data_IF_967529570157
#
_entry.id   IF_967529570157
#
_cell.length_a   1.000
_cell.length_b   1.000
_cell.length_c   1.000
_cell.angle_alpha   90.00
_cell.angle_beta   90.00
_cell.angle_gamma   90.00
#
_symmetry.space_group_name_H-M   'P 1'
#
loop_
_entity.id
_entity.type
_entity.pdbx_description
1 polymer ?
#
# COMPACT_ATOMS: atom_id res chain seq x y z
N UNK A 1 -20.52 53.56 -46.65
CA UNK A 1 -20.89 52.35 -47.08
C UNK A 1 -21.22 51.27 -46.27
N UNK A 2 -22.77 51.14 -45.80
CA UNK A 2 -22.89 49.59 -45.61
C UNK A 2 -23.45 48.81 -47.14
N UNK A 3 -23.92 47.88 -46.76
CA UNK A 3 -24.39 46.74 -45.99
C UNK A 3 -24.16 45.12 -45.71
N UNK A 4 -24.91 44.71 -44.34
CA UNK A 4 -25.80 44.49 -44.17
C UNK A 4 -26.02 43.43 -44.93
N UNK A 5 -25.81 42.14 -44.57
CA UNK A 5 -26.52 40.53 -45.07
C UNK A 5 -26.91 39.63 -44.11
N UNK A 6 -28.53 40.06 -43.62
CA UNK A 6 -29.37 39.17 -42.70
C UNK A 6 -29.66 37.83 -44.00
N UNK A 7 -29.54 36.74 -43.47
CA UNK A 7 -30.09 35.28 -44.28
C UNK A 7 -30.06 34.11 -43.12
N UNK A 8 -31.39 34.14 -42.34
CA UNK A 8 -31.94 32.81 -41.53
C UNK A 8 -32.02 31.85 -42.76
N UNK A 9 -32.02 30.65 -42.64
CA UNK A 9 -33.06 29.31 -42.74
C UNK A 9 -33.40 28.76 -41.49
N UNK A 10 -34.79 28.58 -41.90
CA UNK A 10 -35.94 28.06 -40.94
C UNK A 10 -35.15 26.01 -40.83
N UNK A 11 -35.86 25.99 -39.68
CA UNK A 11 -35.67 24.46 -39.00
C UNK A 11 -35.28 23.05 -39.41
N UNK A 12 -34.48 21.64 -40.14
CA UNK A 12 -34.58 20.73 -40.27
C UNK A 12 -34.86 19.85 -39.06
N UNK A 13 -36.23 19.23 -39.11
CA UNK A 13 -36.66 18.13 -38.19
C UNK A 13 -36.42 17.34 -38.48
N UNK A 14 -35.91 16.02 -38.52
CA UNK A 14 -35.79 14.50 -38.10
C UNK A 14 -36.21 14.11 -37.04
N UNK A 15 -37.83 13.79 -37.17
CA UNK A 15 -38.45 12.73 -36.79
C UNK A 15 -37.57 11.60 -35.81
N UNK A 16 -36.78 11.12 -35.38
CA UNK A 16 -36.27 9.85 -34.87
C UNK A 16 -37.19 9.50 -33.41
N UNK A 17 -38.02 8.28 -33.66
CA UNK A 17 -39.32 7.99 -32.63
C UNK A 17 -38.66 7.09 -32.12
N UNK A 18 -37.83 6.60 -31.65
CA UNK A 18 -37.19 5.20 -31.31
C UNK A 18 -37.18 5.32 -29.48
N UNK A 19 -38.87 4.79 -29.72
CA UNK A 19 -39.28 4.04 -27.99
C UNK A 19 -38.68 3.32 -27.75
N UNK A 20 -38.12 3.55 -26.42
CA UNK A 20 -37.61 2.65 -25.34
C UNK A 20 -38.37 1.67 -25.07
N UNK A 21 -37.91 0.24 -26.08
CA UNK A 21 -38.70 -0.63 -25.44
C UNK A 21 -37.95 -1.36 -23.89
N UNK A 22 -38.96 -1.84 -23.11
CA UNK A 22 -38.16 -1.69 -21.80
C UNK A 22 -37.24 -2.85 -21.78
N UNK A 23 -36.26 -2.63 -21.37
CA UNK A 23 -35.19 -3.86 -21.26
C UNK A 23 -35.65 -4.58 -19.89
N UNK A 24 -36.28 -5.79 -20.28
CA UNK A 24 -36.42 -6.85 -19.33
C UNK A 24 -35.37 -7.30 -18.08
N UNK A 25 -36.09 -7.34 -17.42
CA UNK A 25 -35.65 -7.17 -15.86
C UNK A 25 -34.37 -8.12 -15.88
N UNK A 26 -33.14 -8.70 -16.21
CA UNK A 26 -32.14 -9.81 -16.01
C UNK A 26 -31.96 -9.68 -14.92
N UNK A 27 -32.13 -10.88 -14.11
CA UNK A 27 -31.80 -11.25 -12.67
C UNK A 27 -30.22 -11.05 -12.79
N UNK A 28 -29.59 -10.27 -12.64
CA UNK A 28 -27.75 -9.88 -11.86
C UNK A 28 -27.70 -10.19 -10.82
N UNK A 29 -27.56 -11.45 -10.45
CA UNK A 29 -26.79 -11.53 -8.75
C UNK A 29 -26.15 -10.43 -8.26
N UNK A 30 -26.44 -10.21 -7.27
CA UNK A 30 -26.13 -8.91 -6.43
C UNK A 30 -24.97 -9.89 -5.97
N UNK A 31 -23.50 -9.63 -6.58
CA UNK A 31 -22.06 -9.85 -6.40
C UNK A 31 -22.37 -9.23 -4.67
N UNK A 32 -22.86 -10.12 -3.46
CA UNK A 32 -22.71 -9.35 -2.32
C UNK A 32 -21.02 -9.43 -2.42
N UNK A 33 -20.02 -8.50 -1.93
CA UNK A 33 -18.71 -8.39 -1.69
C UNK A 33 -19.38 -8.72 -0.34
N UNK A 34 -18.81 -10.21 -0.30
CA UNK A 34 -18.55 -11.19 1.03
C UNK A 34 -18.04 -10.04 2.12
N UNK A 35 -17.92 -8.94 2.69
CA UNK A 35 -17.92 -8.41 4.26
C UNK A 35 -17.91 -9.82 4.63
N UNK A 36 -16.90 -10.56 5.18
CA UNK A 36 -16.54 -11.47 6.00
C UNK A 36 -16.94 -10.78 7.11
N UNK A 37 -18.10 -10.36 7.78
CA UNK A 37 -18.29 -9.34 9.05
C UNK A 37 -17.27 -10.05 9.86
N UNK A 38 -16.40 -9.16 10.14
CA UNK A 38 -15.62 -9.12 12.27
C UNK A 38 -16.82 -9.30 13.21
N UNK A 39 -17.96 -10.20 13.01
CA UNK A 39 -18.67 -11.38 13.59
C UNK A 39 -17.21 -11.38 14.87
N UNK A 40 -17.59 -11.05 16.06
CA UNK A 40 -17.25 -11.33 17.08
C UNK A 40 -17.95 -12.48 17.44
N UNK A 41 -18.14 -13.15 16.10
CA UNK A 41 -18.65 -14.55 16.74
C UNK A 41 -18.74 -15.41 17.94
N UNK A 42 -19.96 -15.85 18.71
CA UNK A 42 -20.34 -16.74 19.71
C UNK A 42 -20.17 -18.25 18.72
N UNK A 43 -19.22 -18.60 18.75
CA UNK A 43 -19.27 -20.32 18.30
C UNK A 43 -20.09 -21.30 18.45
N UNK A 44 -20.56 -21.77 17.67
CA UNK A 44 -21.32 -23.34 17.71
C UNK A 44 -20.38 -24.04 17.73
N UNK A 45 -20.19 -24.94 18.79
CA UNK A 45 -20.40 -26.19 19.06
C UNK A 45 -19.72 -27.38 18.40
N UNK A 46 -17.94 -26.97 17.69
CA UNK A 46 -17.00 -27.70 17.58
C UNK A 46 -16.23 -27.44 18.66
N UNK A 47 -15.88 -29.09 19.36
CA UNK A 47 -14.90 -29.68 20.28
C UNK A 47 -13.61 -29.27 19.87
N UNK A 48 -13.43 -27.91 19.90
CA UNK A 48 -11.93 -27.42 19.48
C UNK A 48 -11.19 -27.01 21.43
N UNK A 49 -10.16 -27.15 21.45
CA UNK A 49 -9.59 -26.82 22.98
C UNK A 49 -8.80 -25.32 23.00
N UNK A 50 -8.80 -25.20 23.97
CA UNK A 50 -8.75 -23.17 24.13
C UNK A 50 -7.47 -22.99 22.95
N UNK A 51 -7.48 -21.78 22.29
CA UNK A 51 -6.86 -20.96 21.78
C UNK A 51 -5.16 -21.42 21.77
N UNK A 52 -3.94 -22.02 21.26
CA UNK A 52 -2.72 -21.96 21.59
C UNK A 52 -2.41 -20.39 21.98
N UNK A 53 -1.31 -20.31 22.58
CA UNK A 53 -1.00 -18.52 22.55
C UNK A 53 -0.20 -18.28 21.35
N UNK A 54 -0.31 -16.96 20.65
CA UNK A 54 0.10 -16.51 19.64
C UNK A 54 1.39 -16.69 19.40
N UNK A 55 1.98 -16.12 20.39
CA UNK A 55 3.69 -15.93 20.30
C UNK A 55 4.31 -16.99 21.24
N UNK A 56 5.85 -17.17 20.81
CA UNK A 56 6.53 -18.14 21.87
C UNK A 56 8.02 -17.45 21.42
N UNK A 57 8.68 -17.83 22.89
CA UNK A 57 10.48 -17.67 22.43
C UNK A 57 10.71 -18.70 21.54
N UNK A 58 12.11 -18.51 20.89
CA UNK A 58 12.91 -19.55 20.29
C UNK A 58 13.93 -18.96 20.13
N UNK A 59 15.29 -19.27 20.55
CA UNK A 59 16.37 -18.71 20.52
C UNK A 59 16.65 -17.36 21.20
N UNK A 60 16.05 -16.71 22.33
CA UNK A 60 15.90 -15.53 22.44
C UNK A 60 14.91 -14.85 21.77
N UNK A 61 14.51 -15.20 20.27
CA UNK A 61 13.44 -14.41 19.49
C UNK A 61 12.13 -14.56 19.98
N UNK A 62 11.28 -13.46 19.89
CA UNK A 62 9.90 -14.29 20.13
C UNK A 62 9.57 -14.26 18.65
N UNK A 63 8.62 -15.40 18.08
CA UNK A 63 7.98 -15.73 16.88
C UNK A 63 6.56 -16.20 16.87
N UNK A 64 5.92 -15.82 16.12
CA UNK A 64 4.58 -16.86 15.65
C UNK A 64 4.70 -18.11 16.22
N UNK A 65 3.42 -18.23 17.32
CA UNK A 65 3.71 -19.91 17.57
C UNK A 65 3.22 -21.12 16.48
N UNK A 66 3.69 -22.14 15.71
CA UNK A 66 3.50 -22.86 14.60
C UNK A 66 1.99 -23.70 15.08
N UNK A 67 1.50 -23.78 16.34
CA UNK A 67 0.47 -24.38 16.98
C UNK A 67 -1.04 -23.08 16.88
N UNK A 68 -0.59 -22.06 17.08
CA UNK A 68 -1.63 -21.36 16.87
C UNK A 68 -1.79 -20.90 15.33
N UNK A 69 -0.80 -20.61 14.54
CA UNK A 69 -1.31 -20.69 13.13
C UNK A 69 -2.09 -22.08 12.74
N UNK A 70 -1.99 -23.22 13.12
CA UNK A 70 -2.33 -24.50 12.80
C UNK A 70 -3.86 -23.82 13.11
N UNK A 71 -4.12 -23.97 14.35
CA UNK A 71 -5.13 -23.99 14.82
C UNK A 71 -6.12 -22.97 13.82
N UNK A 72 -5.84 -21.72 13.64
CA UNK A 72 -6.17 -20.12 13.19
C UNK A 72 -6.52 -20.74 11.58
N UNK A 73 -5.68 -21.93 10.65
CA UNK A 73 -6.15 -22.37 9.28
C UNK A 73 -7.34 -23.39 9.74
N UNK A 74 -6.82 -24.26 10.51
CA UNK A 74 -8.18 -25.25 10.97
C UNK A 74 -9.82 -24.61 10.71
N UNK A 75 -10.00 -23.35 11.27
CA UNK A 75 -11.15 -22.13 10.94
C UNK A 75 -11.34 -22.01 9.76
N UNK A 76 -10.50 -22.39 8.62
CA UNK A 76 -10.76 -22.06 7.22
C UNK A 76 -10.44 -20.20 7.05
N UNK A 77 -9.43 -19.82 8.11
CA UNK A 77 -8.56 -18.47 7.74
C UNK A 77 -7.09 -18.30 8.01
N UNK A 78 -6.52 -17.90 6.98
CA UNK A 78 -4.90 -17.92 6.34
C UNK A 78 -4.64 -17.62 8.29
N UNK A 79 -3.66 -18.12 8.70
CA UNK A 79 -3.20 -17.38 10.05
C UNK A 79 -2.25 -16.41 9.76
N UNK A 80 -1.69 -16.22 9.11
CA UNK A 80 -0.78 -15.11 8.14
C UNK A 80 -0.64 -15.48 6.66
N UNK A 81 0.15 -13.94 6.00
CA UNK A 81 0.29 -13.65 4.72
C UNK A 81 2.02 -13.60 4.76
N UNK A 82 2.49 -13.56 5.60
CA UNK A 82 4.01 -13.44 5.85
C UNK A 82 4.63 -15.17 4.99
N UNK A 83 5.27 -14.81 3.86
CA UNK A 83 6.04 -16.50 2.96
C UNK A 83 6.79 -17.36 4.27
N UNK A 84 7.14 -16.76 5.19
CA UNK A 84 8.37 -17.51 6.14
C UNK A 84 8.19 -17.24 7.29
N UNK A 85 6.94 -17.38 8.30
CA UNK A 85 6.49 -16.90 9.81
C UNK A 85 7.20 -17.38 10.76
N UNK A 86 7.43 -18.98 10.64
CA UNK A 86 8.59 -19.18 11.15
C UNK A 86 10.16 -18.78 11.58
N UNK A 87 10.25 -18.07 11.04
CA UNK A 87 11.61 -17.27 10.79
C UNK A 87 11.37 -15.51 11.23
N UNK A 88 10.59 -15.00 10.87
CA UNK A 88 9.91 -14.06 10.53
C UNK A 88 10.28 -13.19 12.31
N UNK A 89 10.28 -12.03 12.33
CA UNK A 89 9.72 -11.06 13.47
C UNK A 89 8.03 -11.35 13.80
N UNK A 90 7.98 -10.63 14.89
CA UNK A 90 6.58 -10.79 15.14
C UNK A 90 5.78 -9.30 14.68
N UNK A 91 4.49 -9.98 13.97
CA UNK A 91 3.38 -8.29 13.94
C UNK A 91 2.87 -8.66 15.11
N UNK A 92 2.71 -6.70 15.61
CA UNK A 92 2.44 -6.72 16.87
C UNK A 92 0.95 -5.51 16.17
N UNK A 93 -0.01 -5.95 16.20
CA UNK A 93 -1.23 -5.00 15.11
C UNK A 93 -2.21 -4.26 15.81
N UNK A 94 -1.95 -5.19 17.40
CA UNK A 94 -3.08 -4.15 18.23
C UNK A 94 -2.44 -3.91 19.57
N UNK A 95 -2.66 -3.27 20.69
CA UNK A 95 -2.59 -2.91 22.04
C UNK A 95 -2.79 -4.37 22.74
N UNK A 96 -3.92 -5.55 22.22
CA UNK A 96 -4.10 -6.49 22.68
C UNK A 96 -3.32 -7.57 22.15
N UNK A 97 -2.61 -7.50 20.89
CA UNK A 97 -1.62 -8.03 20.71
C UNK A 97 -0.45 -8.22 21.27
N UNK A 98 -0.12 -7.11 21.49
CA UNK A 98 1.36 -6.01 22.80
C UNK A 98 1.18 -7.16 23.55
N UNK A 99 -0.40 -7.26 24.49
CA UNK A 99 -0.33 -7.63 25.44
C UNK A 99 0.38 -9.20 25.38
N UNK A 100 -0.46 -9.54 24.38
CA UNK A 100 -0.13 -11.55 24.16
C UNK A 100 1.34 -12.00 23.95
N UNK A 101 2.05 -10.75 23.29
CA UNK A 101 4.05 -10.41 23.01
C UNK A 101 4.16 -10.88 24.44
N UNK A 102 3.97 -9.81 24.85
CA UNK A 102 4.54 -9.25 26.42
C UNK A 102 4.04 -10.84 27.44
N UNK A 103 2.82 -11.36 27.55
CA UNK A 103 2.86 -12.23 28.28
C UNK A 103 3.81 -13.59 27.90
N UNK A 104 3.76 -13.68 26.72
CA UNK A 104 4.51 -14.59 25.62
C UNK A 104 6.04 -14.30 26.36
N UNK A 105 6.62 -13.36 26.70
CA UNK A 105 7.92 -13.30 26.59
C UNK A 105 8.19 -13.21 28.41
N UNK A 106 7.79 -12.46 29.23
CA UNK A 106 7.78 -13.18 30.67
C UNK A 106 7.09 -14.48 30.91
N UNK A 107 6.43 -15.10 30.26
CA UNK A 107 6.57 -16.96 30.25
C UNK A 107 7.25 -17.52 30.01
N UNK A 108 8.70 -17.03 29.38
CA UNK A 108 9.73 -17.37 28.86
C UNK A 108 11.10 -16.42 29.49
N UNK A 109 10.54 -16.24 30.65
CA UNK A 109 11.41 -15.32 31.48
C UNK A 109 12.55 -13.77 31.22
N UNK A 110 12.12 -13.61 30.09
CA UNK A 110 12.62 -12.22 29.37
C UNK A 110 11.64 -11.08 30.23
N UNK A 111 12.19 -9.81 30.00
CA UNK A 111 11.16 -8.46 29.96
C UNK A 111 10.05 -7.68 29.24
N UNK A 112 9.40 -7.16 29.64
CA UNK A 112 8.83 -6.60 29.05
C UNK A 112 8.74 -5.89 28.06
N UNK A 113 8.42 -6.24 26.62
CA UNK A 113 8.89 -5.60 25.44
C UNK A 113 8.17 -4.34 25.22
N UNK A 114 9.01 -3.53 25.49
CA UNK A 114 8.08 -1.59 25.44
C UNK A 114 7.46 -1.56 23.74
N UNK A 115 6.42 -0.60 24.12
CA UNK A 115 6.24 0.27 22.51
C UNK A 115 7.43 0.92 21.79
N UNK A 116 7.38 1.09 20.70
CA UNK A 116 8.48 2.17 20.06
C UNK A 116 8.00 3.36 20.20
N UNK A 117 8.81 4.54 20.68
CA UNK A 117 8.37 5.72 21.10
C UNK A 117 7.31 6.27 19.99
N UNK A 118 7.92 6.28 18.63
CA UNK A 118 6.86 6.69 17.84
C UNK A 118 5.42 6.26 17.92
N UNK A 119 5.43 4.97 18.31
CA UNK A 119 3.81 3.54 18.26
C UNK A 119 3.20 4.57 19.61
N UNK A 120 3.58 4.96 20.08
CA UNK A 120 3.51 5.58 21.71
C UNK A 120 2.98 7.14 21.65
N UNK A 121 3.97 7.78 20.79
CA UNK A 121 3.05 9.32 20.45
C UNK A 121 2.50 9.18 19.58
N UNK A 122 2.32 8.28 18.47
CA UNK A 122 0.43 8.18 17.50
C UNK A 122 -0.28 7.81 18.29
N UNK A 123 0.00 6.37 19.16
CA UNK A 123 -1.82 6.35 20.12
C UNK A 123 -1.82 7.55 21.26
N UNK A 124 -0.94 8.22 21.71
CA UNK A 124 -1.63 9.65 21.77
C UNK A 124 -2.16 10.41 21.13
N UNK A 125 -1.18 11.29 20.61
CA UNK A 125 -2.03 11.61 19.46
C UNK A 125 -3.32 11.29 18.72
N UNK A 126 -3.65 9.75 18.87
CA UNK A 126 -5.05 9.37 18.06
C UNK A 126 -6.18 9.52 19.21
N UNK A 127 -5.97 9.70 20.09
CA UNK A 127 -6.68 9.87 21.47
C UNK A 127 -7.02 11.57 21.59
N UNK A 128 -6.44 12.31 20.81
CA UNK A 128 -6.73 13.75 21.00
C UNK A 128 -8.21 13.89 20.32
N UNK A 129 -9.22 14.15 20.68
CA UNK A 129 -10.47 14.78 20.28
C UNK A 129 -10.89 15.12 19.42
N UNK A 130 -10.22 16.19 18.37
CA UNK A 130 -9.96 16.77 17.22
C UNK A 130 -9.58 15.53 16.01
N UNK A 131 -8.59 14.72 16.26
CA UNK A 131 -8.23 13.65 14.99
C UNK A 131 -9.70 13.00 15.25
N UNK A 132 -9.97 12.30 16.89
CA UNK A 132 -11.00 11.28 16.59
C UNK A 132 -12.47 11.61 15.77
N UNK A 133 -12.64 13.33 16.36
CA UNK A 133 -13.75 13.68 15.46
C UNK A 133 -13.87 13.66 13.87
N UNK A 134 -12.78 14.03 13.31
CA UNK A 134 -12.21 14.18 12.44
C UNK A 134 -12.29 12.56 11.68
N UNK A 135 -12.02 11.79 12.04
CA UNK A 135 -12.33 10.31 11.68
C UNK A 135 -13.80 9.63 11.82
N UNK A 136 -14.43 10.65 12.86
CA UNK A 136 -15.77 10.14 12.68
C UNK A 136 -15.91 8.81 13.91
N UNK A 137 -14.70 9.02 14.87
CA UNK A 137 -15.11 8.03 16.23
C UNK A 137 -15.08 8.89 17.21
N UNK A 138 -15.01 8.08 18.00
CA UNK A 138 -14.96 9.07 19.85
C UNK A 138 -13.52 8.31 20.08
N UNK A 139 -12.31 9.23 20.94
CA UNK A 139 -11.36 8.75 21.66
C UNK A 139 -11.40 7.22 22.03
N UNK A 140 -12.45 6.80 23.00
CA UNK A 140 -12.26 5.64 23.46
C UNK A 140 -12.18 4.13 22.38
N UNK A 141 -12.35 4.55 21.21
CA UNK A 141 -12.84 3.72 20.10
C UNK A 141 -11.79 3.86 18.73
N UNK A 142 -11.04 4.69 18.66
CA UNK A 142 -9.97 5.32 17.52
C UNK A 142 -9.41 4.23 17.90
N UNK A 143 -8.32 4.18 18.45
CA UNK A 143 -7.52 3.17 18.88
C UNK A 143 -7.95 1.50 18.82
N UNK A 144 -9.27 1.60 19.27
CA UNK A 144 -9.40 -0.05 18.79
C UNK A 144 -9.84 -1.01 17.60
N UNK A 145 -11.10 0.71 17.01
CA UNK A 145 -11.10 0.34 15.40
C UNK A 145 -9.91 -0.16 14.33
N UNK A 146 -8.95 0.53 14.41
CA UNK A 146 -7.64 1.20 13.47
C UNK A 146 -7.23 -0.34 14.12
N UNK A 147 -6.73 -0.63 14.84
CA UNK A 147 -6.01 -1.73 15.61
C UNK A 147 -7.17 -3.04 15.38
N UNK A 148 -8.21 -3.23 15.16
CA UNK A 148 -8.69 -4.34 14.45
C UNK A 148 -8.63 -4.04 13.04
N UNK A 149 -8.80 -3.13 12.02
CA UNK A 149 -8.31 -3.50 10.66
C UNK A 149 -6.99 -3.64 10.32
N UNK A 150 -6.36 -3.21 11.31
CA UNK A 150 -4.25 -3.44 11.63
C UNK A 150 -4.55 -5.22 11.26
N UNK A 151 -5.12 -5.74 12.89
CA UNK A 151 -5.04 -6.53 12.84
C UNK A 151 -5.42 -7.33 11.72
N UNK A 152 -7.15 -7.47 11.12
CA UNK A 152 -7.53 -7.81 10.28
C UNK A 152 -6.04 -7.88 8.85
N UNK A 153 -5.30 -7.16 8.64
CA UNK A 153 -4.68 -7.28 7.20
C UNK A 153 -2.99 -7.09 7.92
N UNK A 154 -3.21 -7.80 9.38
CA UNK A 154 -1.42 -7.98 9.81
C UNK A 154 -0.64 -6.52 9.88
N UNK A 155 -1.35 -5.84 9.76
CA UNK A 155 -0.42 -4.45 9.46
C UNK A 155 0.44 -4.55 10.80
N UNK A 156 1.85 -3.88 10.92
CA UNK A 156 2.57 -3.63 12.25
C UNK A 156 1.53 -2.60 12.92
N UNK A 157 1.36 -2.06 13.81
CA UNK A 157 0.97 -1.14 14.70
C UNK A 157 2.39 0.47 14.52
N UNK A 158 3.23 -0.08 14.04
CA UNK A 158 4.31 1.28 14.42
C UNK A 158 3.95 1.68 12.96
N UNK A 159 3.06 0.88 11.64
CA UNK A 159 3.17 1.84 10.66
C UNK A 159 2.24 2.80 10.80
N UNK A 160 1.19 2.60 12.10
CA UNK A 160 -0.05 4.08 12.02
C UNK A 160 0.93 5.31 11.79
N UNK A 161 2.12 5.72 12.52
CA UNK A 161 2.72 6.73 12.63
C UNK A 161 2.50 7.80 11.08
N UNK A 162 2.87 6.26 10.29
CA UNK A 162 2.61 6.67 9.01
C UNK A 162 1.83 7.04 8.07
N UNK A 163 0.46 6.38 8.46
CA UNK A 163 -0.87 6.70 7.82
C UNK A 163 -1.43 7.81 8.32
N UNK A 164 -0.78 8.52 9.80
CA UNK A 164 -1.44 10.00 9.97
C UNK A 164 -0.82 10.45 9.14
N UNK A 165 0.29 10.61 8.29
CA UNK A 165 0.82 12.04 7.20
C UNK A 165 -0.44 12.22 6.33
N UNK A 166 -1.03 11.49 6.06
CA UNK A 166 -2.36 11.10 5.45
C UNK A 166 -3.01 12.27 5.54
N UNK A 167 -3.44 12.94 6.93
CA UNK A 167 -3.92 13.89 7.28
C UNK A 167 -3.45 15.74 6.92
N UNK A 168 -2.05 15.21 6.40
CA UNK A 168 -1.55 16.59 5.93
C UNK A 168 -1.93 16.69 4.35
N UNK A 169 -2.48 16.06 3.49
CA UNK A 169 -3.29 16.07 2.27
C UNK A 169 -4.34 16.70 2.23
N UNK A 170 -4.99 17.50 1.25
CA UNK A 170 -6.23 17.96 0.92
C UNK A 170 -7.31 16.89 0.14
N UNK A 171 -6.24 16.50 -0.39
CA UNK A 171 -7.08 15.55 -1.40
C UNK A 171 -5.93 14.28 -1.37
N UNK A 172 -6.54 13.13 -1.48
CA UNK A 172 -5.87 11.46 -1.54
C UNK A 172 -6.66 11.53 -3.25
N UNK A 173 -6.14 11.54 -4.51
CA UNK A 173 -6.46 11.62 -5.77
C UNK A 173 -6.04 10.09 -6.55
N UNK A 174 -6.94 9.28 -6.43
CA UNK A 174 -6.80 8.31 -7.14
C UNK A 174 -7.33 8.01 -8.94
N UNK A 175 -6.11 7.77 -9.45
CA UNK A 175 -6.53 7.98 -10.89
C UNK A 175 -6.31 6.41 -11.21
N UNK A 176 -7.58 5.78 -11.89
CA UNK A 176 -7.84 4.12 -12.43
C UNK A 176 -7.70 4.56 -13.93
N UNK A 177 -6.75 3.67 -14.62
CA UNK A 177 -6.67 3.51 -15.60
C UNK A 177 -7.77 2.74 -16.02
N UNK A 178 -8.65 2.85 -17.03
CA UNK A 178 -9.82 2.47 -17.91
C UNK A 178 -9.98 2.46 -19.00
N UNK A 179 -8.49 1.77 -19.79
CA UNK A 179 -8.31 1.85 -20.83
C UNK A 179 -8.74 0.03 -21.23
N UNK A 180 -8.71 -0.13 -22.64
CA UNK A 180 -9.14 -1.36 -23.29
C UNK A 180 -8.30 -2.59 -22.75
N UNK A 181 -6.93 -2.60 -22.27
CA UNK A 181 -6.24 -3.45 -21.85
C UNK A 181 -6.75 -3.23 -20.60
N UNK A 182 -6.97 -2.61 -19.75
CA UNK A 182 -7.77 -3.44 -17.98
C UNK A 182 -8.81 -4.60 -18.16
N UNK A 183 -9.02 -5.09 -19.24
CA UNK A 183 -9.90 -6.13 -19.32
C UNK A 183 -9.15 -7.42 -19.97
N UNK A 184 -7.50 -7.29 -19.92
CA UNK A 184 -6.92 -8.58 -20.28
C UNK A 184 -6.86 -8.90 -18.39
N UNK A 185 -6.89 -10.31 -18.50
CA UNK A 185 -6.61 -10.93 -16.86
C UNK A 185 -5.03 -10.69 -16.32
N UNK A 186 -5.20 -10.25 -15.35
CA UNK A 186 -4.50 -10.30 -14.26
C UNK A 186 -4.06 -11.50 -13.33
N UNK A 187 -2.86 -11.69 -13.28
CA UNK A 187 -2.16 -12.43 -12.73
C UNK A 187 -2.09 -12.99 -11.65
N UNK A 188 -3.09 -11.53 -10.56
CA UNK A 188 -4.07 -12.28 -9.72
C UNK A 188 -4.90 -12.77 -9.73
N UNK A 189 -5.31 -13.71 -8.27
CA UNK A 189 -6.82 -14.50 -8.19
C UNK A 189 -7.57 -13.38 -7.46
N UNK A 190 -8.68 -13.83 -7.39
CA UNK A 190 -10.04 -13.56 -6.39
C UNK A 190 -9.52 -14.38 -5.42
N UNK A 191 -10.99 -13.98 -4.07
CA UNK A 191 -10.51 -14.64 -3.08
C UNK A 191 -11.01 -16.18 -3.04
N UNK A 192 -11.81 -16.64 -4.29
CA UNK A 192 -12.98 -17.24 -4.51
C UNK A 192 -11.58 -18.26 -5.30
N UNK A 193 -10.42 -17.98 -6.16
CA UNK A 193 -9.00 -18.68 -6.82
C UNK A 193 -9.60 -18.68 -8.10
N UNK A 194 -10.43 -17.52 -8.75
CA UNK A 194 -10.89 -17.58 -10.01
C UNK A 194 -9.99 -16.15 -10.51
N UNK A 195 -9.39 -16.22 -11.75
CA UNK A 195 -8.40 -14.96 -12.05
C UNK A 195 -9.16 -13.89 -12.48
N UNK A 196 -8.42 -13.24 -12.47
CA UNK A 196 -9.55 -11.32 -12.14
C UNK A 196 -8.80 -10.58 -13.79
N UNK A 197 -9.57 -10.14 -14.21
CA UNK A 197 -9.06 -8.58 -15.02
C UNK A 197 -8.10 -7.55 -14.48
N UNK A 198 -7.42 -7.12 -15.01
CA UNK A 198 -6.56 -5.95 -14.26
C UNK A 198 -7.42 -4.65 -13.97
N UNK A 199 -8.96 -4.78 -14.29
CA UNK A 199 -9.78 -3.82 -13.94
C UNK A 199 -10.51 -3.91 -12.65
N UNK A 200 -10.70 -5.46 -12.54
CA UNK A 200 -11.31 -6.39 -11.23
C UNK A 200 -10.08 -5.84 -10.00
N UNK A 201 -8.88 -6.04 -10.23
CA UNK A 201 -8.02 -6.05 -9.59
C UNK A 201 -7.88 -4.28 -8.91
N UNK A 202 -7.81 -3.91 -9.70
CA UNK A 202 -7.76 -2.01 -9.31
C UNK A 202 -8.91 -1.92 -8.62
N UNK A 203 -10.09 -2.74 -8.85
CA UNK A 203 -11.38 -2.28 -8.16
C UNK A 203 -11.16 -2.90 -6.37
N UNK A 204 -10.74 -4.24 -6.63
CA UNK A 204 -10.34 -4.59 -5.43
C UNK A 204 -9.29 -4.18 -4.38
N UNK A 205 -8.21 -3.91 -5.00
CA UNK A 205 -7.01 -2.90 -4.21
C UNK A 205 -7.36 -1.70 -4.09
N UNK A 206 -8.15 -0.90 -4.50
CA UNK A 206 -8.84 0.29 -4.49
C UNK A 206 -9.82 0.00 -3.07
N UNK A 207 -10.62 -0.87 -3.05
CA UNK A 207 -11.35 -0.87 -1.85
C UNK A 207 -10.70 -1.42 -0.72
N UNK A 208 -9.68 -2.21 -0.55
CA UNK A 208 -8.65 -2.78 0.86
C UNK A 208 -8.05 -1.09 1.14
N UNK A 209 -7.56 -0.81 0.09
CA UNK A 209 -7.11 1.01 0.62
C UNK A 209 -8.34 1.47 1.36
N UNK A 210 -9.24 1.63 0.42
CA UNK A 210 -10.43 2.33 1.36
C UNK A 210 -10.93 2.20 2.96
N UNK A 211 -10.36 0.91 3.33
CA UNK A 211 -10.79 -0.37 4.10
C UNK A 211 -10.14 0.82 5.47
N UNK A 212 -8.42 1.06 5.19
CA UNK A 212 -7.48 1.46 5.95
C UNK A 212 -7.98 2.92 5.87
N UNK A 213 -8.25 3.62 4.97
CA UNK A 213 -8.68 5.16 4.98
C UNK A 213 -10.28 5.35 5.49
N UNK A 214 -10.47 4.34 5.36
CA UNK A 214 -11.94 4.57 6.52
C UNK A 214 -11.65 4.30 7.73
N UNK A 215 -10.74 4.10 8.20
CA UNK A 215 -10.23 4.15 9.94
C UNK A 215 -9.38 5.08 10.31
N UNK A 216 -8.77 6.35 9.31
CA UNK A 216 -7.78 6.73 9.28
C UNK A 216 -8.11 8.79 9.15
N UNK A 217 -8.11 9.87 9.91
CA UNK A 217 -8.48 10.99 9.45
C UNK A 217 -7.85 11.49 8.01
N UNK A 218 -8.72 11.82 6.85
CA UNK A 218 -8.64 12.31 5.93
C UNK A 218 -9.60 13.38 5.63
N UNK A 219 -9.07 14.09 4.19
CA UNK A 219 -10.22 15.70 4.25
C UNK A 219 -10.94 15.32 2.91
N UNK A 220 -10.48 15.27 1.68
CA UNK A 220 -11.05 14.10 0.65
C UNK A 220 -11.07 13.05 -0.27
N UNK A 221 -11.14 12.40 -0.36
CA UNK A 221 -10.87 11.26 -1.28
C UNK A 221 -11.42 11.70 -2.68
N UNK A 222 -10.67 11.75 -4.32
CA UNK A 222 -11.09 12.15 -5.05
C UNK A 222 -10.71 10.60 -6.05
N UNK A 223 -11.83 9.88 -6.61
CA UNK A 223 -11.45 8.91 -7.79
C UNK A 223 -11.88 9.09 -9.06
N UNK A 224 -10.64 9.47 -10.39
CA UNK A 224 -11.51 9.73 -11.21
C UNK A 224 -10.59 8.70 -12.30
N UNK A 225 -11.40 8.54 -13.18
CA UNK A 225 -10.90 7.63 -14.47
C UNK A 225 -10.31 8.71 -15.75
N UNK A 226 -9.26 7.89 -16.22
CA UNK A 226 -8.45 8.29 -17.48
C UNK A 226 -9.67 8.60 -18.45
N UNK A 227 -10.37 7.50 -19.00
CA UNK A 227 -11.18 8.05 -20.46
C UNK A 227 -12.51 8.84 -20.34
N UNK A 228 -13.14 9.09 -18.89
CA UNK A 228 -14.56 9.40 -17.96
C UNK A 228 -14.06 10.74 -17.73
N UNK A 229 -14.72 11.90 -17.86
CA UNK A 229 -15.21 13.46 -17.01
C UNK A 229 -15.56 12.86 -15.72
N UNK A 230 -16.28 11.91 -15.38
CA UNK A 230 -16.84 11.73 -14.15
C UNK A 230 -16.09 11.58 -13.40
N UNK A 231 -16.25 12.30 -11.87
CA UNK A 231 -14.98 12.12 -10.81
C UNK A 231 -15.87 11.68 -9.87
N UNK A 232 -15.51 10.77 -8.47
CA UNK A 232 -16.13 10.35 -7.32
C UNK A 232 -15.35 11.62 -6.58
N UNK A 233 -16.30 11.91 -5.49
CA UNK A 233 -15.57 12.89 -4.28
C UNK A 233 -16.22 12.09 -3.04
N UNK A 234 -15.08 11.54 -2.40
CA UNK A 234 -15.68 10.74 -0.67
C UNK A 234 -14.88 11.48 -0.08
N UNK A 235 -16.40 12.08 0.99
CA UNK A 235 -15.49 12.79 2.55
C UNK A 235 -16.44 12.09 3.81
N UNK A 236 -15.82 11.98 4.33
CA UNK A 236 -16.35 11.58 5.92
C UNK A 236 -17.45 12.30 6.46
N UNK A 237 -17.82 13.27 6.35
CA UNK A 237 -18.92 14.13 6.64
C UNK A 237 -19.39 13.76 8.11
N UNK A 238 -18.65 13.43 8.63
CA UNK A 238 -18.71 13.23 10.28
C UNK A 238 -19.03 11.43 10.69
N UNK A 239 -19.00 10.31 9.39
CA UNK A 239 -19.87 9.62 9.51
C UNK A 239 -18.49 8.70 9.60
N UNK A 240 -19.27 8.14 10.48
CA UNK A 240 -18.40 6.77 11.35
C UNK A 240 -17.72 5.72 10.33
N UNK A 241 -16.85 4.92 10.80
CA UNK A 241 -15.89 4.36 9.55
C UNK A 241 -17.15 3.23 8.99
N UNK A 242 -17.75 2.62 9.41
CA UNK A 242 -18.85 1.35 8.50
C UNK A 242 -19.61 2.03 8.07
N UNK A 243 -20.25 3.52 8.28
CA UNK A 243 -21.17 4.33 7.52
C UNK A 243 -20.75 4.63 6.25
N UNK A 244 -19.19 5.38 6.74
CA UNK A 244 -18.24 5.82 5.05
C UNK A 244 -18.19 4.79 4.40
N UNK A 245 -17.95 3.64 4.77
CA UNK A 245 -17.29 2.43 4.23
C UNK A 245 -18.23 1.74 3.11
N UNK A 246 -19.02 1.37 3.99
CA UNK A 246 -20.73 1.07 2.99
C UNK A 246 -20.65 1.76 2.02
N UNK A 247 -20.99 3.05 1.76
CA UNK A 247 -21.63 4.00 1.03
C UNK A 247 -20.00 4.25 -0.05
N UNK A 248 -18.77 4.35 0.41
CA UNK A 248 -17.70 4.45 -0.70
C UNK A 248 -17.82 2.96 -1.15
N UNK A 249 -17.90 2.21 -0.46
CA UNK A 249 -18.08 0.73 -1.88
C UNK A 249 -19.02 0.71 -2.41
N UNK A 250 -20.15 1.03 -2.33
CA UNK A 250 -21.81 1.16 -3.32
C UNK A 250 -20.85 2.37 -4.05
N UNK A 251 -21.00 3.38 -4.38
CA UNK A 251 -20.27 4.53 -5.15
C UNK A 251 -19.04 3.54 -6.31
N UNK A 252 -17.90 3.30 -5.45
CA UNK A 252 -16.97 2.82 -6.51
C UNK A 252 -17.40 1.45 -7.20
N UNK A 253 -18.62 0.87 -6.64
CA UNK A 253 -18.83 -0.39 -7.13
C UNK A 253 -19.77 -0.18 -8.40
N UNK A 254 -20.57 1.28 -7.99
CA UNK A 254 -21.45 1.61 -9.39
C UNK A 254 -20.29 2.03 -10.46
N UNK A 255 -19.14 2.86 -9.72
CA UNK A 255 -18.48 3.51 -11.14
C UNK A 255 -17.42 2.17 -11.74
N UNK A 256 -17.34 1.11 -11.32
CA UNK A 256 -16.66 0.14 -11.96
C UNK A 256 -17.51 -0.67 -12.39
N UNK A 257 -18.81 -0.59 -12.55
CA UNK A 257 -20.02 -1.64 -13.20
C UNK A 257 -19.83 -1.27 -14.54
N UNK A 258 -19.45 0.41 -14.73
CA UNK A 258 -19.17 0.77 -16.21
C UNK A 258 -17.64 -0.09 -17.10
N UNK A 259 -17.47 -0.98 -17.29
CA UNK A 259 -16.41 -1.49 -18.03
C UNK A 259 -15.34 -0.81 -18.40
N UNK A 260 -14.05 -0.95 -18.55
CA UNK A 260 -12.96 -0.51 -19.08
C UNK A 260 -13.21 -0.01 -20.80
N UNK A 261 -13.12 1.24 -21.31
CA UNK A 261 -13.22 0.93 -22.59
C UNK A 261 -11.77 2.24 -23.10
N UNK A 262 -11.42 2.45 -24.25
CA UNK A 262 -10.53 3.37 -24.80
C UNK A 262 -9.18 3.69 -24.80
N UNK A 263 -8.20 4.43 -24.28
CA UNK A 263 -6.74 4.35 -24.53
C UNK A 263 -6.38 4.66 -23.20
N UNK A 264 -5.15 5.66 -23.25
CA UNK A 264 -4.41 5.22 -21.78
C UNK A 264 -4.04 6.58 -21.82
N UNK A 265 -5.02 7.89 -21.31
CA UNK A 265 -4.54 9.12 -22.07
C UNK A 265 -3.37 9.53 -20.29
N UNK A 266 -3.27 8.93 -19.58
CA UNK A 266 -2.34 9.33 -18.18
C UNK A 266 -1.43 10.51 -18.66
N UNK A 267 -0.77 11.00 -19.13
CA UNK A 267 0.22 12.31 -19.53
C UNK A 267 -1.28 13.43 -19.56
N UNK A 268 -2.45 13.28 -20.17
CA UNK A 268 -3.00 14.85 -20.47
C UNK A 268 -4.00 14.62 -18.64
N UNK A 269 -3.80 13.03 -18.39
CA UNK A 269 -4.92 13.49 -16.84
C UNK A 269 -4.07 13.96 -15.88
N UNK A 270 -2.84 13.64 -15.86
CA UNK A 270 -1.72 14.08 -14.69
C UNK A 270 -1.35 15.63 -14.93
N UNK A 271 -1.34 16.07 -16.08
CA UNK A 271 -1.07 17.35 -16.29
C UNK A 271 -2.53 18.21 -16.12
N UNK A 272 -4.08 17.64 -16.56
CA UNK A 272 -5.34 18.32 -15.87
C UNK A 272 -5.19 18.08 -14.05
N UNK A 273 -4.75 17.19 -13.44
CA UNK A 273 -4.44 16.90 -12.00
C UNK A 273 -4.05 18.32 -12.05
N UNK A 274 -2.60 18.28 -11.64
CA UNK A 274 -1.52 19.52 -11.79
C UNK A 274 -2.02 20.92 -11.92
N UNK A 275 -2.91 21.07 -13.53
CA UNK A 275 -3.81 22.50 -13.23
C UNK A 275 -4.82 22.55 -12.07
N UNK A 276 -5.86 21.78 -12.38
CA UNK A 276 -7.00 21.56 -11.53
C UNK A 276 -6.44 21.91 -9.48
N UNK A 277 -5.63 21.32 -9.27
CA UNK A 277 -5.39 21.65 -7.57
C UNK A 277 -4.52 22.71 -7.66
N UNK A 278 -3.30 23.31 -8.71
CA UNK A 278 -2.58 24.50 -9.04
C UNK A 278 -0.90 23.84 -7.59
N UNK A 279 -0.11 24.61 -7.47
CA UNK A 279 1.18 24.14 -7.11
C UNK A 279 0.92 24.48 -5.57
N UNK A 280 -0.24 24.93 -4.82
CA UNK A 280 0.17 25.33 -3.51
C UNK A 280 -0.83 24.37 -2.54
N UNK A 281 -1.45 23.56 -3.74
CA UNK A 281 -2.58 22.27 -2.31
C UNK A 281 -1.78 21.28 -2.66
N UNK A 282 -1.53 20.59 -1.40
CA UNK A 282 -1.26 18.96 -1.00
C UNK A 282 -2.36 17.94 -1.35
N UNK A 283 -1.45 17.19 -2.63
CA UNK A 283 -2.29 16.03 -3.24
C UNK A 283 -1.45 14.67 -2.93
N UNK A 284 -1.61 13.75 -3.05
CA UNK A 284 -1.13 12.75 -2.89
C UNK A 284 -2.01 11.79 -3.75
N UNK A 285 -1.16 11.35 -5.05
CA UNK A 285 -1.20 10.74 -6.39
C UNK A 285 -0.97 9.53 -6.66
N UNK A 286 -1.89 8.78 -6.73
CA UNK A 286 -2.16 7.31 -7.09
C UNK A 286 -2.55 6.88 -8.27
N UNK A 287 -1.99 6.10 -9.38
CA UNK A 287 -1.99 5.68 -10.10
C UNK A 287 -2.22 4.22 -10.48
N UNK A 288 -3.12 3.88 -10.53
CA UNK A 288 -3.75 2.69 -10.98
C UNK A 288 -3.88 2.74 -12.79
N UNK A 289 -2.29 1.79 -12.81
CA UNK A 289 -2.64 1.31 -14.68
C UNK A 289 -1.40 0.21 -14.92
N UNK A 290 -2.15 -0.59 -16.04
CA UNK A 290 -1.54 -1.79 -17.25
C UNK A 290 -0.91 -1.65 -17.63
N UNK A 291 0.12 -0.70 -18.06
CA UNK A 291 1.02 -0.46 -18.51
C UNK A 291 1.55 1.20 -19.58
N UNK A 292 1.42 1.48 -21.06
CA UNK A 292 1.93 2.53 -21.74
C UNK A 292 1.34 3.73 -21.90
N UNK A 293 1.29 4.89 -21.05
CA UNK A 293 0.49 5.72 -21.53
C UNK A 293 0.41 6.29 -23.20
N UNK A 294 -0.75 7.04 -23.67
CA UNK A 294 -0.92 7.26 -24.80
C UNK A 294 0.43 8.26 -25.32
N UNK A 295 1.49 7.79 -26.98
CA UNK A 295 2.14 8.55 -27.18
C UNK A 295 3.60 8.02 -26.75
N UNK A 296 3.31 6.32 -26.27
CA UNK A 296 4.90 5.59 -25.89
C UNK A 296 6.24 6.35 -25.03
N UNK A 297 6.96 6.28 -25.42
CA UNK A 297 8.56 6.74 -24.80
C UNK A 297 7.85 8.03 -24.80
N UNK A 298 8.13 9.02 -25.94
CA UNK A 298 7.95 10.61 -25.41
C UNK A 298 6.77 10.75 -24.48
N UNK A 299 5.70 9.86 -24.33
CA UNK A 299 4.56 10.73 -23.22
C UNK A 299 5.31 10.17 -21.71
N UNK A 300 5.94 8.59 -21.80
CA UNK A 300 6.37 8.63 -20.12
C UNK A 300 7.55 9.43 -19.91
N UNK A 301 8.98 10.02 -20.65
CA UNK A 301 9.76 11.28 -20.62
C UNK A 301 8.95 12.24 -20.49
N UNK A 302 7.78 12.53 -20.88
CA UNK A 302 7.36 13.50 -20.51
C UNK A 302 6.42 13.91 -18.78
N UNK A 303 6.10 12.60 -18.92
CA UNK A 303 4.99 12.21 -16.99
C UNK A 303 6.63 12.22 -16.12
N UNK A 304 7.93 12.05 -16.59
CA UNK A 304 8.73 11.76 -15.72
C UNK A 304 9.16 13.34 -15.62
N UNK A 305 9.39 13.95 -16.60
CA UNK A 305 9.95 15.44 -16.43
C UNK A 305 8.64 16.09 -15.65
N UNK A 306 7.83 15.99 -15.71
CA UNK A 306 6.51 16.54 -14.86
C UNK A 306 6.81 16.45 -13.43
N UNK A 307 6.86 14.83 -13.14
CA UNK A 307 6.94 15.23 -11.94
C UNK A 307 8.36 15.36 -11.24
N UNK A 308 9.97 15.66 -11.78
CA UNK A 308 10.51 15.95 -11.88
C UNK A 308 10.77 17.63 -11.32
N UNK A 309 9.59 18.40 -11.87
CA UNK A 309 9.57 19.52 -12.18
C UNK A 309 8.68 20.19 -11.28
N UNK A 310 7.94 19.17 -10.79
CA UNK A 310 6.49 19.71 -9.84
C UNK A 310 7.07 20.31 -8.53
N UNK A 311 6.09 21.93 -8.79
CA UNK A 311 6.19 22.49 -7.44
C UNK A 311 5.76 21.62 -6.60
N UNK A 312 6.40 21.68 -4.91
CA UNK A 312 6.38 21.13 -3.93
C UNK A 312 6.23 19.83 -4.32
N UNK A 313 7.18 18.72 -3.81
CA UNK A 313 7.18 17.61 -4.40
C UNK A 313 6.57 16.83 -3.23
N UNK A 314 6.84 16.78 -1.76
CA UNK A 314 6.83 16.68 -0.68
C UNK A 314 5.16 16.84 -0.24
N UNK A 315 4.55 17.90 -0.71
CA UNK A 315 3.49 18.08 -0.98
C UNK A 315 2.11 17.09 -1.73
N UNK A 316 3.10 16.86 -2.71
CA UNK A 316 2.74 16.26 -4.40
C UNK A 316 3.13 15.00 -4.29
N UNK A 317 3.05 13.93 -3.53
CA UNK A 317 4.06 12.27 -3.88
C UNK A 317 2.97 11.92 -4.99
N UNK A 318 3.99 10.97 -5.66
CA UNK A 318 3.27 10.16 -6.65
C UNK A 318 3.06 8.69 -6.07
N UNK A 319 2.26 7.64 -6.17
CA UNK A 319 2.39 6.35 -6.43
C UNK A 319 2.18 5.56 -7.57
N UNK A 320 2.64 4.92 -8.06
CA UNK A 320 2.42 3.91 -9.32
C UNK A 320 1.99 2.66 -8.58
N UNK A 321 0.52 1.92 -9.28
CA UNK A 321 0.27 1.12 -8.93
C UNK A 321 0.07 -0.32 -9.89
N UNK A 322 0.95 -0.57 -10.02
CA UNK A 322 0.68 -1.42 -11.57
C UNK A 322 -0.28 -3.16 -11.34
N UNK A 323 -1.12 -3.05 -12.49
CA UNK A 323 -2.41 -3.74 -12.24
C UNK A 323 -1.90 -4.91 -13.74
N UNK A 324 -0.80 -5.87 -13.64
CA UNK A 324 -0.15 -6.16 -14.82
C UNK A 324 0.74 -7.34 -14.36
N UNK A 325 1.07 -8.46 -14.56
CA UNK A 325 2.08 -9.63 -14.73
C UNK A 325 2.61 -9.14 -15.90
N UNK A 326 3.01 -8.14 -16.16
CA UNK A 326 4.05 -7.95 -17.50
C UNK A 326 4.73 -6.82 -17.95
N UNK A 327 5.88 -6.81 -16.47
CA UNK A 327 6.66 -6.19 -15.72
C UNK A 327 7.34 -5.15 -17.13
N UNK A 328 7.37 -5.45 -18.29
CA UNK A 328 7.90 -4.90 -19.40
C UNK A 328 6.92 -3.48 -20.07
N UNK A 329 5.66 -3.74 -19.53
CA UNK A 329 4.85 -2.28 -19.89
C UNK A 329 4.62 -1.65 -18.75
N UNK A 330 5.55 -1.89 -17.56
CA UNK A 330 5.09 -1.11 -16.18
C UNK A 330 7.11 -0.80 -16.22
N UNK A 331 7.48 -0.88 -16.55
CA UNK A 331 8.76 -0.92 -16.35
C UNK A 331 9.42 0.58 -15.99
N UNK A 332 8.66 0.97 -16.82
CA UNK A 332 9.08 2.80 -16.97
C UNK A 332 8.67 3.59 -15.81
N UNK A 333 7.30 2.66 -14.72
CA UNK A 333 6.95 3.55 -13.51
C UNK A 333 7.87 3.10 -12.00
N UNK A 334 8.62 1.88 -12.70
CA UNK A 334 9.93 1.22 -11.30
C UNK A 334 11.45 2.69 -11.98
N UNK A 335 11.06 3.13 -13.12
CA UNK A 335 12.31 3.49 -13.85
C UNK A 335 12.59 4.74 -13.13
N UNK A 336 11.20 5.59 -13.14
CA UNK A 336 10.54 6.97 -12.65
C UNK A 336 10.60 6.61 -10.98
N UNK A 337 10.27 6.01 -10.44
CA UNK A 337 10.33 6.01 -8.54
C UNK A 337 12.03 5.92 -8.77
N UNK A 338 12.95 5.08 -9.17
CA UNK A 338 14.47 5.41 -8.84
C UNK A 338 14.59 6.80 -9.29
N UNK A 339 14.00 8.05 -10.11
CA UNK A 339 14.48 9.37 -10.04
C UNK A 339 13.72 10.40 -9.37
N UNK A 340 12.58 10.07 -8.90
CA UNK A 340 11.72 11.30 -9.17
C UNK A 340 11.61 11.37 -7.57
N UNK A 341 11.90 12.49 -6.68
CA UNK A 341 11.66 12.43 -5.36
C UNK A 341 10.02 12.19 -4.83
N UNK A 342 9.88 11.63 -3.72
CA UNK A 342 8.78 11.46 -3.65
C UNK A 342 7.14 10.66 -4.23
N UNK A 343 8.52 9.86 -5.05
CA UNK A 343 7.30 8.71 -6.05
C UNK A 343 7.99 7.32 -5.67
N UNK A 344 6.93 6.64 -5.54
CA UNK A 344 6.99 5.16 -5.18
C UNK A 344 6.40 4.31 -6.37
N UNK A 345 6.59 2.71 -6.68
CA UNK A 345 6.47 1.93 -7.79
C UNK A 345 5.70 0.82 -6.66
N UNK A 346 4.48 0.26 -6.52
CA UNK A 346 4.17 -1.10 -6.11
C UNK A 346 3.18 -1.73 -6.90
N UNK A 347 3.92 -3.09 -7.33
CA UNK A 347 3.12 -4.19 -7.73
C UNK A 347 2.27 -4.85 -7.10
N UNK A 348 1.69 -5.78 -7.09
CA UNK A 348 0.73 -6.77 -6.58
C UNK A 348 1.31 -7.35 -5.28
N UNK A 349 1.01 -7.68 -4.08
CA UNK A 349 1.44 -8.04 -3.32
C UNK A 349 2.47 -9.26 -3.10
N UNK A 350 1.93 -10.10 -3.93
CA UNK A 350 3.17 -11.26 -4.37
C UNK A 350 4.32 -11.22 -4.36
N UNK A 351 4.55 -10.39 -6.00
CA UNK A 351 5.73 -9.71 -6.76
C UNK A 351 6.24 -8.72 -5.82
N UNK A 352 5.75 -8.02 -5.15
CA UNK A 352 6.28 -6.65 -4.20
C UNK A 352 6.96 -7.62 -2.82
N UNK A 353 6.37 -8.48 -2.09
CA UNK A 353 7.02 -9.66 -1.14
C UNK A 353 8.02 -10.12 -1.70
N UNK A 354 7.86 -10.64 -2.92
CA UNK A 354 9.22 -11.67 -3.22
C UNK A 354 10.50 -10.30 -3.64
N UNK A 355 10.04 -9.39 -3.72
CA UNK A 355 11.37 -7.89 -3.92
C UNK A 355 11.75 -7.74 -2.77
N UNK A 356 10.64 -7.17 -1.40
CA UNK A 356 11.27 -7.13 -0.14
C UNK A 356 12.20 -8.20 0.41
N UNK A 357 11.91 -9.60 0.23
CA UNK A 357 12.42 -11.07 1.06
C UNK A 357 13.86 -10.83 0.08
N UNK A 358 14.04 -10.63 -1.20
CA UNK A 358 15.26 -10.88 -1.49
C UNK A 358 16.25 -9.48 -0.88
N UNK A 359 15.21 -8.19 -0.67
CA UNK A 359 16.51 -7.27 -0.50
C UNK A 359 16.42 -7.09 0.96
N UNK A 360 15.34 -6.97 1.78
CA UNK A 360 15.29 -7.02 3.72
C UNK A 360 15.74 -8.09 4.52
N UNK A 361 15.37 -9.25 3.99
CA UNK A 361 15.25 -10.86 4.25
C UNK A 361 14.37 -11.34 4.65
N UNK A 362 14.09 -12.60 4.30
CA UNK A 362 12.85 -13.71 5.21
C UNK A 362 12.51 -12.96 6.80
N UNK A 363 13.40 -12.55 7.46
CA UNK A 363 13.09 -12.12 8.90
C UNK A 363 12.14 -10.62 9.14
N UNK A 364 12.30 -10.01 7.98
CA UNK A 364 11.43 -8.45 7.86
C UNK A 364 10.11 -9.45 7.82
N UNK A 365 8.43 -9.11 8.68
CA UNK A 365 7.26 -9.63 8.61
C UNK A 365 6.40 -9.14 7.48
N UNK A 366 6.97 -9.29 6.37
CA UNK A 366 6.44 -7.97 5.28
C UNK A 366 5.32 -9.32 4.84
N UNK A 367 3.76 -8.44 5.67
CA UNK A 367 2.36 -9.04 5.67
C UNK A 367 1.77 -8.49 4.26
N UNK A 368 0.54 -8.62 4.15
CA UNK A 368 -0.05 -7.66 2.95
C UNK A 368 -0.60 -6.56 4.18
N UNK A 369 -1.08 -6.52 4.86
CA UNK A 369 -1.53 -5.08 5.87
C UNK A 369 0.08 -4.10 5.78
N UNK A 370 1.06 -4.52 5.82
CA UNK A 370 2.75 -3.72 5.63
C UNK A 370 2.42 -3.42 4.09
N UNK A 371 2.08 -4.29 3.00
CA UNK A 371 2.06 -3.91 1.85
C UNK A 371 0.76 -2.62 1.74
N UNK A 372 -0.56 -3.27 2.21
CA UNK A 372 -1.63 -2.23 1.95
C UNK A 372 -1.07 -0.54 2.51
N UNK A 373 -0.32 -0.80 3.49
CA UNK A 373 -0.11 0.64 3.86
C UNK A 373 0.95 1.16 3.28
N UNK A 374 2.17 0.75 3.10
CA UNK A 374 3.29 1.11 1.72
C UNK A 374 2.69 1.68 0.44
N UNK A 375 1.49 0.78 -0.23
CA UNK A 375 1.02 1.54 -1.17
C UNK A 375 0.16 2.93 -0.85
N UNK A 376 -0.32 3.12 0.52
CA UNK A 376 -0.79 4.16 0.65
C UNK A 376 0.22 5.56 0.83
N UNK A 377 1.50 5.07 1.64
CA UNK A 377 2.76 6.16 2.22
C UNK A 377 4.25 5.84 1.40
N UNK A 378 4.02 5.02 0.99
CA UNK A 378 5.64 5.07 0.59
C UNK A 378 6.32 6.48 -0.07
N UNK A 379 5.37 6.58 -0.97
CA UNK A 379 5.79 7.55 -1.60
C UNK A 379 5.96 9.97 -0.67
N UNK A 380 5.52 9.07 0.30
CA UNK A 380 5.90 9.97 1.26
C UNK A 380 6.81 10.00 2.57
N UNK A 381 7.54 8.34 2.44
CA UNK A 381 8.63 8.23 3.10
C UNK A 381 9.93 7.59 2.55
N UNK A 382 10.34 8.36 1.97
CA UNK A 382 11.60 8.39 0.94
C UNK A 382 12.59 7.56 1.77
N UNK A 383 13.23 7.54 3.28
CA UNK A 383 13.96 7.62 3.69
C UNK A 383 13.92 5.88 4.66
N UNK A 384 12.16 4.95 4.96
CA UNK A 384 12.09 3.70 5.38
C UNK A 384 11.19 3.03 4.59
N UNK A 385 10.18 3.41 4.34
CA UNK A 385 8.78 2.62 3.62
C UNK A 385 9.45 2.60 2.08
N UNK A 386 9.99 3.53 1.14
CA UNK A 386 10.69 3.47 0.22
C UNK A 386 11.69 2.75 -0.29
N UNK A 387 12.69 3.06 0.95
CA UNK A 387 13.66 2.49 0.80
C UNK A 387 13.93 1.09 1.31
N UNK A 388 12.27 0.32 1.27
CA UNK A 388 12.54 -1.28 1.66
C UNK A 388 13.29 -2.04 0.27
N UNK A 389 13.28 -1.56 -1.12
CA UNK A 389 14.04 -2.42 -1.78
C UNK A 389 15.64 -2.19 -2.13
N UNK A 390 15.58 -0.91 -1.88
CA UNK A 390 17.06 -0.14 -1.93
C UNK A 390 18.52 -0.89 -1.48
N UNK A 391 18.36 -2.41 -0.68
CA UNK A 391 19.13 -3.62 -0.32
C UNK A 391 20.30 -2.41 0.60
N UNK A 392 19.84 -1.63 1.70
CA UNK A 392 20.30 -1.74 2.67
C UNK A 392 19.41 -2.17 3.76
N UNK A 393 19.95 -2.60 5.20
CA UNK A 393 19.35 -2.82 5.97
C UNK A 393 18.90 -1.78 6.86
N UNK A 394 17.53 -1.83 7.31
CA UNK A 394 17.41 -1.08 8.46
C UNK A 394 17.93 -1.06 9.53
N UNK A 395 17.92 0.45 10.17
CA UNK A 395 18.85 0.16 11.99
C UNK A 395 17.72 -0.19 12.34
N UNK A 396 17.71 -0.66 14.12
CA UNK A 396 17.41 -0.76 14.50
C UNK A 396 15.71 -0.05 15.24
N UNK A 397 16.77 1.63 15.25
CA UNK A 397 15.61 2.30 15.57
C UNK A 397 14.18 2.32 14.54
N UNK A 398 15.06 2.46 13.01
CA UNK A 398 13.81 2.53 11.93
C UNK A 398 13.01 1.12 11.91
N UNK A 399 13.75 -0.18 12.38
CA UNK A 399 13.30 -1.70 12.34
C UNK A 399 12.01 -1.37 13.83
N UNK A 400 12.45 -0.78 15.10
CA UNK A 400 11.33 -0.84 15.77
C UNK A 400 10.07 0.43 15.54
N UNK A 401 10.52 1.44 15.01
CA UNK A 401 9.57 2.19 14.40
C UNK A 401 8.54 1.82 13.43
N UNK A 402 9.50 1.08 12.58
CA UNK A 402 7.83 0.15 11.83
C UNK A 402 7.34 -1.00 11.88
N UNK A 403 7.77 -1.16 13.17
CA UNK A 403 7.01 -2.43 13.42
C UNK A 403 6.24 -2.66 15.04
N UNK A 404 6.30 -1.07 15.31
CA UNK A 404 5.76 -0.51 16.33
C UNK A 404 6.17 -1.44 18.31
N UNK A 405 7.13 -1.82 18.26
CA UNK A 405 8.06 -2.27 19.66
C UNK A 405 9.31 -2.08 19.70
N UNK A 406 9.87 -1.70 20.74
CA UNK A 406 11.51 -2.33 20.29
C UNK A 406 11.91 -3.48 20.20
N UNK A 407 12.94 -3.59 19.85
CA UNK A 407 13.09 -5.13 19.53
C UNK A 407 14.93 -4.98 20.87
N UNK A 408 14.98 -6.40 21.28
CA UNK A 408 16.22 -6.59 22.18
C UNK A 408 17.39 -6.49 20.93
N UNK A 409 18.35 -6.50 21.28
CA UNK A 409 19.67 -7.05 20.56
C UNK A 409 19.80 -8.59 19.42
N UNK A 410 19.48 -9.37 20.41
CA UNK A 410 19.18 -10.52 19.68
C UNK A 410 18.03 -10.71 18.71
N UNK A 411 16.97 -10.26 18.44
CA UNK A 411 16.03 -9.99 17.59
C UNK A 411 16.07 -8.97 16.45
N UNK A 412 16.79 -7.81 16.68
CA UNK A 412 17.60 -7.03 15.68
C UNK A 412 18.64 -7.76 15.03
N UNK A 413 19.70 -8.55 16.08
CA UNK A 413 20.33 -9.40 15.08
C UNK A 413 20.00 -10.02 14.47
N UNK A 414 18.93 -11.37 14.52
CA UNK A 414 17.97 -12.45 14.26
C UNK A 414 17.70 -11.31 12.75
N UNK A 415 17.18 -10.51 12.92
CA UNK A 415 16.95 -9.55 11.36
C UNK A 415 17.93 -9.37 10.38
N UNK A 416 19.27 -8.85 11.09
CA UNK A 416 20.20 -8.43 10.13
C UNK A 416 20.95 -9.51 9.72
N UNK A 417 21.31 -10.43 10.12
CA UNK A 417 21.69 -11.81 9.46
C UNK A 417 20.58 -12.49 8.77
N UNK A 418 19.60 -12.68 8.41
CA UNK A 418 18.66 -12.62 7.38
C UNK A 418 18.75 -11.78 6.39
N UNK A 419 18.90 -10.60 6.59
CA UNK A 419 19.37 -9.02 5.57
C UNK A 419 20.63 -10.13 4.83
N UNK A 420 21.46 -9.98 5.60
CA UNK A 420 22.73 -9.89 4.78
C UNK A 420 23.07 -11.50 4.48
N UNK A 421 22.41 -12.55 4.64
CA UNK A 421 21.98 -13.61 4.18
C UNK A 421 21.21 -13.45 2.96
N UNK A 422 20.35 -12.64 2.91
CA UNK A 422 19.36 -12.52 1.58
C UNK A 422 20.46 -12.15 0.53
N UNK A 423 21.22 -10.55 1.06
CA UNK A 423 22.34 -10.10 -0.08
C UNK A 423 23.82 -11.19 -0.57
N UNK A 424 23.81 -11.76 0.34
CA UNK A 424 24.99 -12.80 -0.16
C UNK A 424 24.00 -13.79 -1.38
N UNK A 425 23.08 -14.39 -0.95
CA UNK A 425 22.34 -15.50 -1.86
C UNK A 425 21.34 -14.47 -3.12
N UNK A 426 22.14 -12.99 -3.15
CA UNK A 426 21.62 -12.22 -4.17
C UNK A 426 22.01 -13.02 -5.59
N UNK A 427 21.15 -13.30 -6.78
CA UNK A 427 21.30 -13.44 -8.06
C UNK A 427 21.87 -12.44 -8.79
N UNK A 428 22.83 -12.33 -9.44
CA UNK A 428 23.61 -11.33 -10.23
C UNK A 428 23.07 -11.35 -11.71
N UNK A 429 22.07 -10.54 -11.98
CA UNK A 429 20.90 -10.55 -13.27
C UNK A 429 22.37 -10.00 -14.31
N UNK A 430 21.92 -10.79 -15.66
CA UNK A 430 22.41 -9.61 -16.77
C UNK A 430 21.74 -8.60 -17.52
N UNK A 431 22.43 -7.77 -17.50
CA UNK A 431 21.89 -6.45 -18.45
C UNK A 431 21.55 -6.82 -19.62
N UNK A 432 21.19 -5.68 -20.26
CA UNK A 432 20.84 -6.18 -22.34
C UNK A 432 21.73 -6.64 -22.82
N UNK A 433 23.17 -6.29 -22.40
CA UNK A 433 23.98 -6.69 -23.76
C UNK A 433 24.79 -8.11 -22.55
N UNK A 434 23.89 -8.91 -21.69
CA UNK A 434 24.26 -10.08 -21.46
C UNK A 434 25.44 -10.07 -20.21
N UNK A 435 25.69 -8.72 -19.82
CA UNK A 435 27.07 -8.42 -18.97
C UNK A 435 25.90 -8.58 -17.06
N UNK A 436 26.75 -8.77 -16.36
CA UNK A 436 25.76 -8.57 -14.87
C UNK A 436 25.96 -7.38 -14.25
N UNK A 437 24.40 -7.01 -14.16
CA UNK A 437 23.85 -5.56 -13.48
C UNK A 437 25.08 -5.52 -12.18
N UNK A 438 25.93 -4.08 -12.70
CA UNK A 438 26.27 -3.17 -11.62
C UNK A 438 25.79 -3.06 -10.40
N UNK A 439 24.99 -3.08 -10.42
CA UNK A 439 23.96 -2.79 -8.96
C UNK A 439 23.47 -3.82 -8.46
N UNK A 440 23.76 -5.38 -9.21
CA UNK A 440 22.92 -6.28 -8.22
C UNK A 440 24.62 -6.60 -8.12
N UNK A 441 25.78 -6.69 -8.32
CA UNK A 441 26.70 -7.27 -7.97
C UNK A 441 27.38 -6.20 -6.76
N UNK A 442 27.07 -5.18 -7.19
CA UNK A 442 27.35 -3.75 -6.08
C UNK A 442 26.69 -4.48 -4.28
N UNK A 443 25.39 -4.95 -4.49
CA UNK A 443 24.59 -5.09 -3.69
C UNK A 443 24.77 -6.04 -3.17
N UNK A 444 25.47 -7.21 -3.69
CA UNK A 444 25.54 -8.76 -3.20
C UNK A 444 26.93 -8.55 -2.81
N UNK A 445 28.40 -8.02 -3.17
CA UNK A 445 29.23 -7.76 -2.53
C UNK A 445 29.75 -6.62 -0.86
N UNK A 446 28.46 -5.70 -0.91
CA UNK A 446 28.67 -4.84 0.01
C UNK A 446 28.59 -6.17 1.49
N UNK A 447 29.56 -5.48 2.53
CA UNK A 447 29.95 -5.81 3.61
C UNK A 447 29.45 -5.78 4.90
N UNK A 448 28.08 -5.68 5.17
CA UNK A 448 27.20 -5.09 5.99
C UNK A 448 27.25 -5.78 6.95
N UNK A 449 28.05 -6.67 7.37
CA UNK A 449 27.93 -7.15 8.93
C UNK A 449 29.38 -7.20 9.01
N UNK A 450 30.26 -6.04 8.59
CA UNK A 450 31.63 -4.99 9.41
C UNK A 450 31.14 -4.21 9.86
N UNK A 451 29.84 -3.51 9.43
CA UNK A 451 28.66 -1.97 9.63
C UNK A 451 27.28 -2.94 10.92
N UNK A 452 27.46 -3.59 11.17
CA UNK A 452 26.73 -4.30 12.38
C UNK A 452 26.32 -2.79 13.47
N UNK A 453 27.60 -2.60 14.07
CA UNK A 453 27.67 -2.05 15.74
C UNK A 453 26.68 -0.38 15.02
N UNK A 454 27.04 -0.05 13.93
CA UNK A 454 26.46 0.90 13.08
C UNK A 454 24.81 1.26 13.06
N UNK A 455 24.66 0.52 12.38
CA UNK A 455 22.90 0.24 12.47
C UNK A 455 22.06 -0.18 13.26
N UNK A 456 22.85 -1.10 14.48
CA UNK A 456 22.67 -1.14 16.02
C UNK A 456 22.46 0.59 16.45
N UNK A 457 22.92 1.79 16.06
CA UNK A 457 22.96 3.23 17.39
C UNK A 457 22.85 4.33 16.23
N UNK A 458 22.68 3.86 15.08
CA UNK A 458 22.32 5.08 14.02
C UNK A 458 20.83 5.34 14.05
N UNK A 459 20.20 6.94 14.33
CA UNK A 459 18.72 6.82 13.99
C UNK A 459 18.75 6.36 12.76
N UNK A 460 19.23 6.71 11.76
CA UNK A 460 18.95 6.25 10.48
C UNK A 460 20.06 6.02 9.72
N UNK A 461 19.72 4.66 8.60
CA UNK A 461 20.54 4.26 7.48
C UNK A 461 21.58 5.35 6.83
N UNK A 462 20.46 6.33 6.19
CA UNK A 462 21.13 7.18 5.47
C UNK A 462 22.68 8.33 6.69
N UNK A 463 22.67 8.56 7.84
CA UNK A 463 23.61 8.53 8.69
C UNK A 463 24.72 7.53 8.32
N UNK A 464 24.56 6.36 8.16
CA UNK A 464 26.14 5.41 8.36
C UNK A 464 26.53 6.18 6.87
N UNK A 465 28.12 5.71 7.33
CA UNK A 465 29.08 6.70 6.06
C UNK A 465 29.04 5.39 5.40
N UNK A 466 29.21 3.94 5.51
CA UNK A 466 29.34 2.85 4.59
C UNK A 466 27.86 3.24 4.19
N UNK A 467 26.67 3.75 4.49
CA UNK A 467 25.38 3.63 3.22
C UNK A 467 25.62 5.28 2.66
N UNK A 468 25.91 6.06 2.99
CA UNK A 468 26.66 6.69 1.91
C UNK A 468 27.35 6.74 0.82
N UNK A 469 27.86 5.85 1.46
CA UNK A 469 29.38 5.24 0.01
C UNK A 469 28.63 4.71 -0.81
N UNK A 470 27.90 3.58 -0.11
CA UNK A 470 27.27 2.35 -1.11
C UNK A 470 25.87 3.07 -2.31
N UNK A 471 25.11 4.28 -1.36
CA UNK A 471 24.73 4.85 -2.38
C UNK A 471 24.88 5.51 -3.42
N UNK A 472 26.32 6.33 -3.20
CA UNK A 472 27.41 7.58 -4.03
C UNK A 472 27.82 6.27 -5.34
N UNK A 473 27.87 4.87 -5.15
CA UNK A 473 28.25 3.98 -5.97
C UNK A 473 27.32 3.25 -6.59
N UNK A 474 25.95 3.41 -6.45
CA UNK A 474 25.01 3.34 -6.79
C UNK A 474 24.09 3.86 -8.09
N UNK A 475 25.04 5.01 -7.91
CA UNK A 475 24.68 6.60 -8.87
C UNK A 475 25.95 6.75 -10.18
N UNK A 476 26.86 6.02 -9.81
CA UNK A 476 28.38 5.92 -10.80
C UNK A 476 27.71 4.74 -11.56
#
# INVERSE_FOLDING_TARGET
MNPQYSAAPQPMNPQYSATPQPLNNGNYPTATASMIPVTTGMSSGGGGGPAPKKYIKINGVTKLNPEYRRWKESQGVPATTVASPSIALPIVSSMEDHEKLNAASIAAGGKEVPLAESTNATIEMMQEPEICMEAGMRPDEMVDQLGAVLNKYEAPMGLMNKLMLLTEFEVLEFMVDDSGSMTIVSDTVAANGRPQTRWQEAQRRLKEMMEILGHVPFNEIQICFLNRPERLSLRRNGRNPQTFLADAYRQIDQAFARGPTGSTPFLERLRESFQRFGPNRNVARYFFGDGQPNGGNPAKAEIVRLLLQRPNPEGNPMTFLSCTGDDAQVEWMKDAEEIVPFCAECDDFKDEAAEVYRDQGVALPFSFGFYLICTLVAAMNPDDLDAMDESVPFTKMTLDNLLGIEHNEESYRHYFQHFVSAQRARKVELDDFGRPKRTDQLKKNANWEACYQDFLRAPLASQIPAVQQFKRQLME
#
